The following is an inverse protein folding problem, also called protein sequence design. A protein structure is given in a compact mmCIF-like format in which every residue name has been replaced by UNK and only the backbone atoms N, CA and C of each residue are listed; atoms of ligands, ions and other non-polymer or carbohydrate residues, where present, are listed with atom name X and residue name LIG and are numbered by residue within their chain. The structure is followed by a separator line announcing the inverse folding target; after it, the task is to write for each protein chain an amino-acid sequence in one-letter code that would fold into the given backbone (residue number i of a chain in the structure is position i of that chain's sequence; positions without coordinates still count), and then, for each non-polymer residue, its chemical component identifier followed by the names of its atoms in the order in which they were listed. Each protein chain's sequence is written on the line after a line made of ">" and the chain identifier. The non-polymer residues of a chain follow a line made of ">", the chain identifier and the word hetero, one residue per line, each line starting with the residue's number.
data_IF_300827503199
#
_entry.id   IF_300827503199
#
_cell.length_a   1.000
_cell.length_b   1.000
_cell.length_c   1.000
_cell.angle_alpha   90.00
_cell.angle_beta   90.00
_cell.angle_gamma   90.00
#
_symmetry.space_group_name_H-M   'P 1'
#
loop_
_entity.id
_entity.type
_entity.pdbx_description
1 polymer ?
#
# COMPACT_ATOMS: atom_id res chain seq x y z
N UNK A 1 -64.53 -12.75 16.44
CA UNK A 1 -64.24 -12.15 17.38
C UNK A 1 -62.47 -12.49 16.95
N UNK A 2 -62.27 -13.60 17.52
CA UNK A 2 -61.15 -13.82 17.16
C UNK A 2 -59.63 -13.84 15.97
N UNK A 3 -60.91 -13.91 14.77
CA UNK A 3 -60.15 -13.86 13.68
C UNK A 3 -59.41 -12.54 13.53
N UNK A 4 -60.17 -11.55 13.55
CA UNK A 4 -59.97 -10.48 13.58
C UNK A 4 -58.50 -9.78 14.19
N UNK A 5 -58.75 -10.47 15.43
CA UNK A 5 -57.35 -10.11 16.17
C UNK A 5 -55.99 -10.77 15.93
N UNK A 6 -56.10 -12.20 15.15
CA UNK A 6 -55.15 -12.80 14.78
C UNK A 6 -54.48 -11.91 13.66
N UNK A 7 -55.50 -11.33 12.46
CA UNK A 7 -55.21 -10.92 11.34
C UNK A 7 -54.37 -9.50 11.94
N UNK A 8 -54.77 -8.99 12.72
CA UNK A 8 -54.46 -7.90 13.13
C UNK A 8 -53.27 -7.60 14.02
N UNK A 9 -52.88 -8.78 14.82
CA UNK A 9 -51.87 -9.35 15.47
C UNK A 9 -50.25 -9.59 14.24
N UNK A 10 -50.82 -10.35 12.77
CA UNK A 10 -50.12 -10.76 12.11
C UNK A 10 -49.56 -9.69 11.10
N UNK A 11 -50.27 -8.61 11.43
CA UNK A 11 -49.98 -7.52 10.49
C UNK A 11 -48.91 -6.40 10.88
N UNK A 12 -49.26 -6.90 12.38
CA UNK A 12 -48.38 -6.05 13.25
C UNK A 12 -47.15 -6.81 13.22
N UNK A 13 -46.86 -7.63 12.75
CA UNK A 13 -45.89 -8.50 13.56
C UNK A 13 -45.25 -8.52 12.16
N UNK A 14 -45.75 -8.15 10.91
CA UNK A 14 -45.24 -7.77 9.58
C UNK A 14 -44.47 -6.42 9.39
N UNK A 15 -45.48 -5.51 9.85
CA UNK A 15 -44.82 -4.09 9.64
C UNK A 15 -44.05 -4.03 10.85
N UNK A 16 -44.02 -4.31 11.46
CA UNK A 16 -42.84 -5.08 12.83
C UNK A 16 -41.53 -5.33 12.26
N UNK A 17 -41.39 -6.42 11.05
CA UNK A 17 -40.45 -7.34 10.63
C UNK A 17 -39.97 -6.11 9.55
N UNK A 18 -40.90 -5.55 8.82
CA UNK A 18 -40.34 -4.77 7.67
C UNK A 18 -39.96 -3.37 8.21
N UNK A 19 -40.40 -3.02 9.08
CA UNK A 19 -39.76 -1.44 10.05
C UNK A 19 -38.35 -2.16 10.67
N UNK A 20 -37.88 -3.06 11.08
CA UNK A 20 -36.52 -3.69 11.62
C UNK A 20 -36.70 -3.69 10.63
N UNK A 21 -36.20 -4.35 9.13
CA UNK A 21 -35.76 -4.56 7.87
C UNK A 21 -35.12 -3.16 7.69
N UNK A 22 -35.89 -2.57 7.54
CA UNK A 22 -35.53 -1.03 6.50
C UNK A 22 -34.91 -0.13 7.83
N UNK A 23 -35.05 0.05 8.71
CA UNK A 23 -34.20 0.84 9.72
C UNK A 23 -32.96 0.09 10.23
N UNK A 24 -32.78 -1.34 10.16
CA UNK A 24 -31.80 -1.72 11.19
C UNK A 24 -30.65 -2.43 9.38
N UNK A 25 -31.41 -3.83 9.50
CA UNK A 25 -30.48 -4.40 8.50
C UNK A 25 -30.07 -4.01 7.21
N UNK A 26 -30.90 -2.73 6.66
CA UNK A 26 -30.45 -2.30 5.24
C UNK A 26 -29.60 -1.34 5.23
N UNK A 27 -29.58 -0.59 6.43
CA UNK A 27 -28.46 0.42 7.23
C UNK A 27 -27.05 -0.51 6.98
N UNK A 28 -26.72 -1.32 8.00
CA UNK A 28 -26.14 -2.25 8.29
C UNK A 28 -25.03 -3.04 6.79
N UNK A 29 -25.93 -3.10 5.87
CA UNK A 29 -26.13 -4.15 4.83
C UNK A 29 -24.96 -2.85 4.01
N UNK A 30 -25.55 -1.49 4.30
CA UNK A 30 -25.13 -0.53 3.39
C UNK A 30 -24.06 0.00 3.89
N UNK A 31 -23.38 0.10 5.19
CA UNK A 31 -22.37 -0.06 5.87
C UNK A 31 -21.19 -1.33 5.39
N UNK A 32 -21.35 -1.91 5.65
CA UNK A 32 -20.61 -3.55 4.73
C UNK A 32 -20.26 -3.24 3.63
N UNK A 33 -21.20 -2.94 2.56
CA UNK A 33 -20.83 -3.07 1.23
C UNK A 33 -19.77 -1.47 0.91
N UNK A 34 -20.44 -0.48 1.69
CA UNK A 34 -19.55 0.71 1.74
C UNK A 34 -18.22 0.46 2.21
N UNK A 35 -18.12 -0.09 3.44
CA UNK A 35 -16.81 -0.14 4.29
C UNK A 35 -16.16 -1.32 3.29
N UNK A 36 -16.60 -1.93 2.33
CA UNK A 36 -15.76 -3.47 1.35
C UNK A 36 -15.12 -2.16 0.20
N UNK A 37 -16.61 -1.39 -0.56
CA UNK A 37 -15.86 -0.15 -1.40
C UNK A 37 -14.38 0.96 -0.72
N UNK A 38 -14.66 0.67 0.00
CA UNK A 38 -13.54 2.30 0.45
C UNK A 38 -12.51 1.13 0.51
N UNK A 39 -12.45 -0.10 1.11
CA UNK A 39 -11.30 -0.74 1.63
C UNK A 39 -10.43 -1.14 -0.15
N UNK A 40 -11.57 -1.27 -1.29
CA UNK A 40 -10.61 -1.82 -2.20
C UNK A 40 -10.48 -0.46 -3.06
N UNK A 41 -10.86 0.45 -2.80
CA UNK A 41 -10.62 1.86 -3.67
C UNK A 41 -9.81 2.70 -3.07
N UNK A 42 -9.59 2.75 -1.65
CA UNK A 42 -8.37 3.81 -0.53
C UNK A 42 -7.56 3.06 -0.45
N UNK A 43 -6.52 3.71 0.49
CA UNK A 43 -5.50 3.33 1.40
C UNK A 43 -5.39 4.43 2.35
N UNK A 44 -5.34 4.35 3.52
CA UNK A 44 -4.34 5.09 4.56
C UNK A 44 -2.93 5.11 4.50
N UNK A 45 -2.25 5.77 4.54
CA UNK A 45 -0.78 5.65 4.52
C UNK A 45 -0.17 6.58 6.04
N UNK A 46 -0.43 5.78 6.99
CA UNK A 46 0.28 6.45 8.38
C UNK A 46 1.83 6.24 8.47
N UNK A 47 2.82 5.54 7.62
CA UNK A 47 3.90 5.04 7.83
C UNK A 47 4.75 6.52 6.83
N UNK A 48 5.79 7.03 7.55
CA UNK A 48 6.55 8.18 6.88
C UNK A 48 7.47 7.33 6.11
N UNK A 49 7.22 6.70 5.63
CA UNK A 49 8.09 6.30 4.28
C UNK A 49 7.59 7.27 2.94
N UNK A 50 6.06 7.50 3.02
CA UNK A 50 5.81 8.28 1.90
C UNK A 50 4.65 9.21 3.13
N UNK A 51 4.38 10.33 1.98
CA UNK A 51 3.30 11.30 2.89
C UNK A 51 2.49 10.78 3.73
N UNK A 52 2.05 10.99 4.95
CA UNK A 52 1.06 10.48 5.62
C UNK A 52 -0.42 11.35 4.99
N UNK A 53 -1.77 10.58 4.56
CA UNK A 53 -2.69 10.87 3.95
C UNK A 53 -3.40 9.71 3.59
N UNK A 54 -4.64 10.38 2.84
CA UNK A 54 -5.87 9.41 2.12
C UNK A 54 -5.00 9.42 0.65
N UNK A 55 -5.13 8.26 0.20
CA UNK A 55 -4.83 7.94 -0.97
C UNK A 55 -6.06 7.41 -2.02
N UNK A 56 -5.94 7.72 -3.39
CA UNK A 56 -7.10 6.59 -4.09
C UNK A 56 -5.99 5.49 -4.73
N UNK A 57 -6.58 4.24 -5.02
CA UNK A 57 -6.14 3.17 -5.96
C UNK A 57 -6.56 3.17 -7.22
N UNK A 58 -5.87 3.19 -8.06
CA UNK A 58 -6.00 3.52 -9.57
C UNK A 58 -5.60 2.21 -10.22
N UNK A 59 -6.24 1.90 -11.38
CA UNK A 59 -5.77 0.50 -12.08
C UNK A 59 -4.45 1.00 -12.38
N UNK A 60 -3.82 -0.12 -12.76
CA UNK A 60 -2.66 -0.42 -13.12
C UNK A 60 -2.13 -0.41 -14.84
N UNK A 61 -2.45 0.72 -15.54
CA UNK A 61 -2.52 1.00 -17.06
C UNK A 61 -1.35 0.75 -17.51
N UNK A 62 -0.24 1.47 -17.58
CA UNK A 62 1.22 1.94 -18.10
C UNK A 62 1.96 2.53 -16.88
N UNK A 63 2.92 1.91 -16.11
CA UNK A 63 3.78 1.64 -15.29
C UNK A 63 5.13 3.06 -15.73
N UNK A 64 5.52 3.93 -15.20
CA UNK A 64 6.77 4.70 -15.50
C UNK A 64 7.58 5.59 -14.48
N UNK A 65 8.40 5.38 -14.91
CA UNK A 65 9.64 6.20 -13.80
C UNK A 65 8.59 8.11 -12.90
N UNK A 66 8.46 7.66 -11.92
CA UNK A 66 7.86 8.97 -11.14
C UNK A 66 6.52 8.15 -10.57
N UNK A 67 5.80 7.57 -11.04
CA UNK A 67 4.74 6.94 -10.67
C UNK A 67 4.42 6.58 -9.12
N UNK A 68 3.47 6.90 -8.30
CA UNK A 68 3.41 6.18 -7.02
C UNK A 68 2.73 5.00 -7.12
N UNK A 69 3.16 4.06 -6.46
CA UNK A 69 2.21 2.88 -7.00
C UNK A 69 1.82 2.20 -5.65
N UNK A 70 1.18 1.12 -5.51
CA UNK A 70 0.59 0.24 -4.43
C UNK A 70 1.22 -1.53 -4.76
N UNK A 71 2.43 -1.82 -3.86
CA UNK A 71 3.24 -2.92 -3.78
C UNK A 71 2.49 -3.96 -2.91
N UNK A 72 2.69 -5.33 -3.39
CA UNK A 72 2.59 -6.44 -2.28
C UNK A 72 4.10 -7.05 -2.82
N UNK A 73 4.99 -7.50 -2.23
CA UNK A 73 5.65 -8.19 -2.19
C UNK A 73 5.68 -9.76 -2.94
N UNK A 74 6.96 -10.44 -3.13
CA UNK A 74 6.91 -11.70 -3.28
C UNK A 74 6.31 -12.72 -1.99
N UNK A 75 5.80 -13.52 -1.61
CA UNK A 75 5.22 -13.95 -0.58
C UNK A 75 6.01 -14.18 0.18
N UNK A 76 7.64 -15.04 -0.01
CA UNK A 76 8.87 -15.38 0.46
C UNK A 76 9.04 -14.12 1.57
N UNK A 77 9.45 -13.03 0.54
CA UNK A 77 9.93 -11.50 1.00
C UNK A 77 8.80 -10.59 2.15
N UNK A 78 7.82 -10.95 1.91
CA UNK A 78 6.28 -10.39 2.49
C UNK A 78 6.41 -11.25 4.04
N UNK A 79 6.63 -12.83 3.91
CA UNK A 79 6.57 -13.23 4.74
C UNK A 79 7.48 -12.71 6.11
N UNK A 80 9.10 -13.05 5.61
CA UNK A 80 10.33 -12.54 6.28
C UNK A 80 10.31 -11.10 6.70
N UNK A 81 9.48 -10.23 5.93
CA UNK A 81 9.32 -9.04 6.43
C UNK A 81 8.17 -8.79 7.26
N UNK A 82 7.60 -9.58 7.62
CA UNK A 82 6.01 -10.00 8.45
C UNK A 82 6.96 -10.45 10.21
N UNK A 83 7.77 -11.53 9.70
CA UNK A 83 8.19 -12.09 11.31
C UNK A 83 9.47 -10.82 11.26
N UNK A 84 9.92 -9.85 10.70
CA UNK A 84 11.22 -8.85 11.41
C UNK A 84 10.11 -7.88 11.30
N UNK A 85 9.15 -7.71 11.64
CA UNK A 85 8.10 -6.25 12.51
C UNK A 85 8.21 -5.27 11.22
N UNK A 86 9.20 -5.54 9.86
CA UNK A 86 9.08 -4.40 8.85
C UNK A 86 7.49 -4.24 8.09
N UNK A 87 7.16 -4.74 8.12
CA UNK A 87 5.51 -5.07 7.59
C UNK A 87 3.96 -5.53 8.51
N UNK A 88 3.33 -4.84 8.29
CA UNK A 88 2.17 -5.07 9.51
C UNK A 88 1.39 -6.57 8.43
N UNK A 89 0.54 -7.26 9.44
CA UNK A 89 -0.21 -8.39 9.06
C UNK A 89 -1.62 -6.86 8.61
N UNK A 90 -2.52 -7.07 7.61
CA UNK A 90 -3.45 -5.91 7.57
C UNK A 90 -4.58 -6.77 6.30
N UNK A 91 -4.20 -7.58 5.83
CA UNK A 91 -4.76 -8.20 4.37
C UNK A 91 -5.21 -7.11 3.31
N UNK A 92 -4.09 -6.50 3.13
CA UNK A 92 -3.92 -5.94 2.12
C UNK A 92 -3.57 -6.41 0.97
N UNK A 93 -2.94 -7.26 1.28
CA UNK A 93 -1.96 -8.28 -0.09
C UNK A 93 -2.89 -9.40 -0.05
N UNK A 94 -2.42 -10.77 -0.98
CA UNK A 94 -2.85 -11.83 -0.80
C UNK A 94 -2.46 -12.72 0.05
N UNK A 95 -1.57 -12.67 0.25
CA UNK A 95 -0.33 -13.21 1.53
C UNK A 95 -0.84 -12.28 2.93
N UNK A 96 -1.99 -12.03 3.07
CA UNK A 96 -2.24 -10.58 4.44
C UNK A 96 -1.38 -10.26 5.03
N UNK A 97 0.26 -9.96 3.94
CA UNK A 97 0.65 -9.00 4.56
C UNK A 97 0.42 -7.04 4.26
N UNK A 98 0.54 -5.74 4.28
CA UNK A 98 0.56 -5.25 4.44
C UNK A 98 0.67 -4.46 3.53
N UNK A 99 -0.16 -4.24 2.08
CA UNK A 99 0.66 -2.88 0.99
C UNK A 99 1.69 -1.90 1.35
N UNK A 100 2.41 -1.60 0.29
CA UNK A 100 3.53 -0.72 0.49
C UNK A 100 3.46 0.16 -0.79
N UNK A 101 3.01 1.68 -0.32
CA UNK A 101 2.98 2.52 -1.33
C UNK A 101 4.33 3.01 -1.35
N UNK A 102 5.14 3.39 -2.72
CA UNK A 102 6.61 3.83 -2.92
C UNK A 102 6.83 4.24 -4.31
N UNK A 103 7.61 5.26 -4.69
CA UNK A 103 7.92 5.17 -5.93
C UNK A 103 8.26 4.62 -6.88
N UNK A 104 8.54 4.72 -8.61
CA UNK A 104 9.19 3.67 -9.35
C UNK A 104 10.38 5.00 -9.56
N UNK A 105 11.02 4.08 -9.26
CA UNK A 105 12.54 5.69 -10.19
C UNK A 105 13.34 4.75 -10.77
N UNK A 106 12.97 3.09 -11.82
CA UNK A 106 13.81 2.50 -12.68
C UNK A 106 12.73 1.62 -13.23
N UNK A 107 12.77 1.14 -14.18
CA UNK A 107 11.92 0.09 -15.11
C UNK A 107 12.87 -0.52 -15.82
N UNK A 108 11.77 -1.71 -16.11
CA UNK A 108 12.77 -2.75 -17.19
C UNK A 108 13.55 -1.80 -18.15
N UNK A 109 14.79 -2.95 -18.30
CA UNK A 109 15.72 -2.17 -18.77
C UNK A 109 16.99 -0.84 -18.31
N UNK A 110 16.51 -0.46 -17.22
CA UNK A 110 17.51 0.84 -16.51
C UNK A 110 18.55 -0.53 -16.07
N UNK A 111 19.82 0.43 -15.66
CA UNK A 111 20.99 -0.25 -15.13
C UNK A 111 20.79 0.28 -13.44
N UNK A 112 20.72 0.03 -12.79
CA UNK A 112 20.72 0.31 -11.10
C UNK A 112 21.55 0.08 -10.53
N UNK A 113 22.83 1.14 -9.49
CA UNK A 113 23.49 1.17 -8.90
C UNK A 113 23.44 1.32 -7.41
N UNK A 114 23.32 -0.06 -6.33
CA UNK A 114 23.42 0.51 -5.04
C UNK A 114 24.33 0.64 -4.45
N UNK A 115 24.49 1.50 -3.77
CA UNK A 115 25.92 2.25 -3.08
C UNK A 115 24.84 2.22 -1.36
N UNK A 116 25.78 2.43 -0.31
CA UNK A 116 26.16 2.38 1.00
C UNK A 116 25.03 3.58 1.04
N UNK A 117 24.89 4.93 0.03
CA UNK A 117 24.55 5.81 0.40
C UNK A 117 23.36 6.52 -0.23
N UNK A 118 23.16 6.08 -1.71
CA UNK A 118 22.43 6.07 -2.94
C UNK A 118 21.93 4.66 -3.44
N UNK A 119 21.18 5.02 -4.30
CA UNK A 119 20.47 4.48 -5.33
C UNK A 119 20.71 5.22 -6.78
N UNK A 120 21.73 4.72 -7.49
CA UNK A 120 21.76 5.60 -9.27
C UNK A 120 20.86 4.31 -10.14
N UNK A 121 20.21 5.62 -10.50
CA UNK A 121 19.65 4.90 -11.93
C UNK A 121 20.62 5.50 -13.38
N UNK A 122 20.79 4.63 -14.37
CA UNK A 122 20.76 5.17 -15.96
C UNK A 122 19.46 4.76 -16.56
N UNK A 123 18.90 5.67 -16.90
CA UNK A 123 17.90 5.49 -17.79
C UNK A 123 17.76 6.44 -19.81
N UNK A 124 18.13 5.39 -20.64
CA UNK A 124 18.58 6.10 -22.21
C UNK A 124 19.57 6.91 -21.45
N UNK A 125 19.61 8.16 -21.90
CA UNK A 125 20.80 9.14 -21.83
C UNK A 125 20.83 10.39 -20.79
N UNK A 126 19.97 9.59 -19.46
CA UNK A 126 19.84 10.31 -18.25
C UNK A 126 20.13 9.40 -17.39
N UNK A 127 21.01 9.99 -16.42
CA UNK A 127 21.47 9.55 -14.93
C UNK A 127 20.83 10.28 -13.52
N UNK A 128 19.84 9.50 -12.58
CA UNK A 128 19.59 10.03 -11.77
C UNK A 128 20.12 9.53 -10.53
N UNK A 129 20.30 10.35 -9.18
CA UNK A 129 20.58 9.98 -7.94
C UNK A 129 20.09 10.22 -7.11
N UNK A 130 19.51 9.16 -6.08
CA UNK A 130 18.34 9.62 -5.11
C UNK A 130 18.81 8.93 -3.59
N UNK A 131 18.94 9.93 -3.15
CA UNK A 131 19.69 9.46 -1.69
C UNK A 131 19.02 8.55 -0.82
N UNK A 132 19.45 7.40 -0.11
CA UNK A 132 19.07 6.59 0.02
C UNK A 132 19.99 5.77 0.83
N UNK A 133 20.35 6.40 2.04
CA UNK A 133 21.14 5.43 3.16
C UNK A 133 20.21 4.17 3.34
N UNK A 134 21.54 3.16 3.26
CA UNK A 134 21.41 1.85 4.10
C UNK A 134 22.10 1.86 5.06
N UNK A 135 20.90 1.62 5.84
CA UNK A 135 20.94 2.00 8.14
C UNK A 135 20.89 -0.12 8.23
N UNK A 136 22.00 0.04 9.18
CA UNK A 136 22.53 -1.60 9.60
C UNK A 136 20.97 -1.65 10.25
N UNK A 137 20.86 -0.75 11.16
CA UNK A 137 19.32 -1.05 12.20
C UNK A 137 18.47 0.08 11.47
N UNK A 138 16.97 -0.72 11.75
CA UNK A 138 15.72 -0.21 11.64
C UNK A 138 15.50 0.37 12.61
N UNK A 139 15.13 1.79 12.22
CA UNK A 139 14.47 2.95 12.87
C UNK A 139 13.07 2.70 13.37
N UNK A 140 12.18 1.84 13.05
CA UNK A 140 10.94 1.38 13.65
C UNK A 140 11.40 0.33 14.76
N UNK A 141 12.41 -0.45 14.67
CA UNK A 141 12.17 -1.84 15.25
C UNK A 141 13.54 -1.96 16.47
N UNK A 142 14.58 -0.90 15.66
CA UNK A 142 16.10 -1.17 16.37
C UNK A 142 17.02 -2.55 16.12
N UNK A 143 15.97 -3.24 15.53
CA UNK A 143 16.58 -4.82 14.99
C UNK A 143 17.10 -4.35 13.47
N UNK A 144 18.84 -5.13 13.25
CA UNK A 144 19.06 -5.06 11.98
C UNK A 144 17.90 -5.06 10.83
N UNK A 145 18.36 -4.11 9.82
CA UNK A 145 17.70 -4.05 8.80
C UNK A 145 17.46 -5.45 7.59
N UNK A 146 16.45 -6.11 7.85
CA UNK A 146 15.94 -7.40 6.88
C UNK A 146 17.08 -6.73 5.20
N UNK A 147 17.54 -7.66 4.34
CA UNK A 147 17.94 -7.06 3.41
C UNK A 147 17.94 -8.40 2.60
N UNK A 148 17.98 -8.46 1.28
CA UNK A 148 17.54 -8.88 0.08
C UNK A 148 18.73 -8.95 -1.05
N UNK A 149 19.38 -7.86 -1.21
CA UNK A 149 20.32 -7.78 -1.90
C UNK A 149 21.28 -6.92 -1.33
N UNK A 150 22.68 -6.91 -1.93
CA UNK A 150 23.98 -6.80 -1.97
C UNK A 150 24.00 -5.11 -2.59
N UNK A 151 25.20 -4.42 -2.14
CA UNK A 151 25.72 -3.17 -2.94
C UNK A 151 26.06 -3.83 -4.07
N UNK A 152 25.92 -3.06 -5.37
CA UNK A 152 26.18 -3.54 -6.80
C UNK A 152 25.73 -3.50 -7.80
N UNK A 153 26.33 -3.14 -8.90
CA UNK A 153 25.40 -3.01 -10.36
C UNK A 153 24.26 -4.00 -10.68
N UNK A 154 22.91 -3.81 -11.25
CA UNK A 154 21.91 -4.63 -11.59
C UNK A 154 21.47 -3.97 -13.03
N UNK A 155 21.20 -5.02 -13.57
CA UNK A 155 20.26 -4.68 -15.01
C UNK A 155 18.63 -5.03 -14.90
N UNK A 156 18.31 -4.04 -14.69
CA UNK A 156 16.43 -4.17 -13.70
C UNK A 156 15.90 -4.48 -15.36
N UNK A 157 15.03 -5.88 -14.43
CA UNK A 157 14.16 -6.99 -15.13
C UNK A 157 12.78 -6.26 -15.05
N UNK A 158 12.87 -5.81 -13.39
CA UNK A 158 11.38 -5.19 -13.07
C UNK A 158 11.24 -3.59 -12.81
N UNK A 159 10.91 -3.16 -11.75
CA UNK A 159 10.70 -1.54 -11.26
C UNK A 159 11.75 -2.00 -9.70
N UNK A 160 12.59 -0.54 -9.80
CA UNK A 160 12.51 -0.16 -8.51
C UNK A 160 11.92 0.75 -8.10
N UNK A 161 11.93 0.59 -6.41
CA UNK A 161 10.85 1.45 -5.23
C UNK A 161 11.22 2.00 -4.48
N UNK A 162 11.06 3.52 -4.44
CA UNK A 162 12.21 4.35 -3.42
C UNK A 162 10.89 5.20 -2.92
N UNK A 163 11.06 5.22 -1.23
CA UNK A 163 10.18 5.76 -0.55
C UNK A 163 11.04 7.30 -0.41
N UNK A 164 10.32 8.68 -1.03
CA UNK A 164 11.05 9.89 -0.77
C UNK A 164 10.65 10.34 -0.04
N UNK A 165 9.75 10.16 1.11
CA UNK A 165 9.64 11.04 2.18
C UNK A 165 10.03 11.39 3.31
N UNK A 166 10.55 10.58 4.04
CA UNK A 166 11.94 9.65 5.15
C UNK A 166 12.80 8.80 4.35
N UNK A 167 13.72 8.99 3.73
CA UNK A 167 14.57 8.05 3.03
C UNK A 167 15.03 7.10 4.16
N UNK A 168 15.74 8.05 5.41
CA UNK A 168 15.90 6.71 6.38
C UNK A 168 14.79 6.15 7.15
N UNK A 169 13.46 6.24 7.32
CA UNK A 169 12.43 5.60 7.62
C UNK A 169 11.82 4.68 6.72
N UNK A 170 12.63 4.74 5.28
CA UNK A 170 11.90 3.81 4.30
C UNK A 170 12.86 2.41 3.96
N UNK A 171 12.22 1.67 4.10
CA UNK A 171 12.61 0.11 3.71
C UNK A 171 12.05 0.38 2.25
N UNK A 172 12.77 0.15 1.20
CA UNK A 172 12.46 -0.12 -0.49
C UNK A 172 13.16 -0.57 -0.94
N UNK A 173 13.41 -0.50 -2.19
CA UNK A 173 14.29 -1.80 -3.41
C UNK A 173 15.40 -1.59 -2.99
N UNK A 174 16.25 -0.36 -2.31
CA UNK A 174 17.36 -0.61 -1.81
C UNK A 174 17.98 -1.78 -0.91
N UNK A 175 17.06 -2.58 0.42
CA UNK A 175 17.26 -3.52 0.45
C UNK A 175 16.07 -4.62 0.11
N UNK A 176 15.48 -4.78 -0.54
CA UNK A 176 14.18 -5.94 -1.27
C UNK A 176 14.83 -6.00 -3.08
N UNK A 177 15.23 -5.11 -3.21
CA UNK A 177 15.50 -5.29 -4.72
C UNK A 177 14.32 -4.62 -5.79
N UNK A 178 14.38 -4.89 -7.13
CA UNK A 178 13.08 -4.90 -8.00
C UNK A 178 11.86 -5.71 -7.53
N UNK A 179 10.76 -5.34 -8.01
CA UNK A 179 9.77 -5.87 -8.02
C UNK A 179 9.28 -6.27 -9.41
N UNK A 180 7.96 -7.19 -9.66
CA UNK A 180 7.60 -7.41 -11.03
C UNK A 180 6.63 -7.23 -10.94
N UNK A 181 6.23 -6.99 -12.64
CA UNK A 181 4.71 -5.56 -12.92
C UNK A 181 3.36 -6.27 -12.15
N UNK A 182 3.51 -7.83 -11.55
CA UNK A 182 2.22 -8.39 -11.06
C UNK A 182 2.29 -8.11 -9.67
N UNK A 183 3.10 -7.72 -9.14
CA UNK A 183 3.23 -7.12 -7.40
C UNK A 183 2.89 -6.30 -7.61
N UNK A 184 2.76 -4.92 -8.52
CA UNK A 184 2.30 -3.62 -8.77
C UNK A 184 0.58 -3.82 -8.61
N UNK A 185 0.04 -3.67 -7.94
CA UNK A 185 -1.81 -4.39 -7.39
C UNK A 185 -2.26 -2.79 -8.28
N UNK A 186 -1.74 -1.58 -7.74
CA UNK A 186 -2.25 0.01 -8.05
C UNK A 186 -1.78 0.68 -8.36
N UNK A 187 -1.69 2.25 -9.46
CA UNK A 187 -1.37 3.43 -9.11
C UNK A 187 -2.05 3.60 -7.60
N UNK A 188 -1.46 4.74 -7.37
CA UNK A 188 -1.60 5.36 -5.86
C UNK A 188 -1.81 6.93 -6.18
N UNK A 189 -3.21 7.60 -6.22
CA UNK A 189 -3.28 9.17 -6.25
C UNK A 189 -3.76 9.75 -4.79
N UNK A 190 -2.51 10.97 -4.54
CA UNK A 190 -3.43 11.33 -3.08
C UNK A 190 -4.50 12.11 -3.51
N UNK A 191 -5.38 12.27 -2.41
CA UNK A 191 -6.82 12.58 -1.99
C UNK A 191 -6.50 13.98 -1.06
N UNK A 192 -6.08 13.49 -0.38
CA UNK A 192 -5.37 14.58 0.98
C UNK A 192 -4.06 13.61 1.85
N UNK A 193 -3.09 14.66 1.74
CA UNK A 193 -1.95 14.91 2.65
C UNK A 193 -1.97 15.41 3.75
N UNK A 194 -1.62 15.11 4.98
CA UNK A 194 -2.08 15.23 6.18
C UNK A 194 -0.59 15.39 6.89
N UNK A 195 0.06 15.37 6.37
CA UNK A 195 1.75 16.10 6.76
C UNK A 195 2.47 17.64 5.72
N UNK A 196 2.86 18.39 6.93
CA UNK A 196 3.32 19.46 6.36
C UNK A 196 3.88 20.04 5.13
N UNK A 197 3.60 21.13 4.94
CA UNK A 197 4.10 21.42 3.62
C UNK A 197 5.56 21.87 3.70
N UNK A 198 6.05 21.72 4.69
CA UNK A 198 7.39 21.74 5.24
C UNK A 198 8.70 21.79 4.71
N UNK A 199 8.76 19.79 4.01
CA UNK A 199 9.63 19.93 3.50
C UNK A 199 9.55 19.31 2.09
N UNK A 200 8.60 19.89 1.14
CA UNK A 200 9.10 19.74 0.03
C UNK A 200 9.96 20.69 -0.55
N UNK A 201 11.09 20.76 -0.45
CA UNK A 201 12.65 21.74 -0.83
C UNK A 201 13.52 20.74 -1.96
#
# INVERSE_FOLDING_TARGET
>A
MAEKIIKKRQKNKLHYKRRLFIYVVLPIVFLIVFGWICKKTLVINITNSMPQGLYKKEAVDKLQIGDLVGVCLDHQKAKLAVEHNILAVNNQCPDGSQMLIKKIIAVPGDRVEITNKHIKVSHCNYHYTYIAPRLKFSAKTHQPVLTFIDIGQYHSTGYWLYGKYNTRKSWDSRYFGEVSAENIISKIKPISILTDKSCEL
#
